data_IF_713328867262
#
_entry.id   IF_713328867262
#
_cell.length_a   1.000
_cell.length_b   1.000
_cell.length_c   1.000
_cell.angle_alpha   90.00
_cell.angle_beta   90.00
_cell.angle_gamma   90.00
#
_symmetry.space_group_name_H-M   'P 1'
#
loop_
_entity.id
_entity.type
_entity.pdbx_description
1 polymer ?
#
# COMPACT_ATOMS: atom_id res chain seq x y z
N UNK A 1 -4.80 11.16 -10.19
CA UNK A 1 -2.99 10.96 -10.24
C UNK A 1 -2.68 9.59 -11.37
N UNK A 2 -1.13 9.18 -11.52
CA UNK A 2 -0.74 8.30 -12.06
C UNK A 2 -1.08 7.00 -11.64
N UNK A 3 -0.48 7.13 -10.13
CA UNK A 3 -0.92 5.91 -8.96
C UNK A 3 -2.31 5.52 -9.19
N UNK A 4 -3.29 6.10 -9.05
CA UNK A 4 -4.68 5.95 -9.29
C UNK A 4 -4.94 5.43 -10.66
N UNK A 5 -4.34 5.60 -11.20
CA UNK A 5 -4.82 5.16 -13.18
C UNK A 5 -4.54 3.54 -13.32
N UNK A 6 -3.11 3.62 -12.38
CA UNK A 6 -2.70 2.39 -12.90
C UNK A 6 -3.75 1.36 -11.52
N UNK A 7 -4.30 1.46 -10.55
CA UNK A 7 -5.64 0.65 -9.74
C UNK A 7 -6.82 0.90 -10.50
N UNK A 8 -6.98 1.16 -12.08
CA UNK A 8 -8.01 1.77 -12.85
C UNK A 8 -9.50 0.73 -11.91
N UNK A 9 -9.51 -0.29 -11.95
CA UNK A 9 -10.05 -0.98 -11.30
C UNK A 9 -10.73 -0.91 -10.11
N UNK A 10 -9.97 -0.71 -8.85
CA UNK A 10 -9.97 0.03 -7.88
C UNK A 10 -10.90 1.10 -7.73
N UNK A 11 -10.51 2.32 -8.70
CA UNK A 11 -11.70 3.52 -8.88
C UNK A 11 -12.84 3.21 -9.32
N UNK A 12 -13.22 2.14 -10.09
CA UNK A 12 -14.33 1.58 -10.72
C UNK A 12 -15.50 1.00 -9.72
N UNK A 13 -14.74 0.42 -8.63
CA UNK A 13 -15.44 -0.72 -8.04
C UNK A 13 -15.92 0.36 -6.93
N UNK A 14 -15.25 1.44 -6.43
CA UNK A 14 -15.38 2.27 -5.89
C UNK A 14 -16.73 3.24 -5.98
N UNK A 15 -16.44 3.70 -7.29
CA UNK A 15 -17.39 4.02 -7.92
C UNK A 15 -18.99 3.76 -8.49
N UNK A 16 -18.77 2.56 -8.45
CA UNK A 16 -19.90 1.63 -8.60
C UNK A 16 -20.80 0.98 -7.23
N UNK A 17 -20.03 1.25 -5.92
CA UNK A 17 -20.20 1.20 -4.65
C UNK A 17 -21.23 2.22 -4.40
N UNK A 18 -20.65 3.55 -4.08
CA UNK A 18 -21.20 4.93 -3.95
C UNK A 18 -22.44 4.81 -4.57
N UNK A 19 -22.63 4.25 -6.36
CA UNK A 19 -23.55 4.84 -7.23
C UNK A 19 -24.97 3.65 -6.42
N UNK A 20 -24.79 2.58 -5.80
CA UNK A 20 -25.39 1.69 -5.30
C UNK A 20 -25.93 2.09 -3.04
N UNK A 21 -24.96 2.23 -2.51
CA UNK A 21 -24.87 2.65 -1.58
C UNK A 21 -25.56 4.08 -1.58
N UNK A 22 -25.06 5.04 -2.21
CA UNK A 22 -25.52 6.32 -1.32
C UNK A 22 -26.21 7.41 -2.87
N UNK A 23 -26.82 6.96 -4.06
CA UNK A 23 -27.13 7.08 -5.31
C UNK A 23 -26.66 8.07 -5.91
N UNK A 24 -25.37 8.34 -5.53
CA UNK A 24 -24.12 9.14 -6.34
C UNK A 24 -24.17 9.05 -7.87
N UNK A 25 -24.47 9.57 -8.78
CA UNK A 25 -24.12 9.10 -10.20
C UNK A 25 -23.23 8.94 -10.71
N UNK A 26 -22.23 8.94 -11.97
CA UNK A 26 -20.88 9.03 -12.37
C UNK A 26 -20.51 10.22 -12.57
N UNK A 27 -20.91 11.43 -11.50
CA UNK A 27 -20.40 12.55 -11.19
C UNK A 27 -19.53 12.67 -9.81
N UNK A 28 -19.81 11.27 -9.19
CA UNK A 28 -19.02 11.15 -7.94
C UNK A 28 -17.45 10.37 -8.30
N UNK A 29 -17.23 9.94 -9.45
CA UNK A 29 -15.91 9.20 -10.05
C UNK A 29 -14.80 10.93 -9.86
N UNK A 30 -14.76 12.25 -9.84
CA UNK A 30 -14.14 12.94 -9.78
C UNK A 30 -14.06 13.08 -8.32
N UNK A 31 -15.05 13.07 -7.11
CA UNK A 31 -14.44 13.61 -5.96
C UNK A 31 -13.80 11.79 -5.70
N UNK A 32 -14.43 10.88 -5.83
CA UNK A 32 -13.35 9.90 -5.33
C UNK A 32 -12.15 9.58 -5.62
N UNK A 33 -11.60 10.20 -6.69
CA UNK A 33 -10.10 10.34 -7.20
C UNK A 33 -9.54 11.45 -6.71
N UNK A 34 -10.11 13.12 -6.36
CA UNK A 34 -9.87 13.99 -5.28
C UNK A 34 -9.60 13.46 -3.67
N UNK A 35 -10.41 12.32 -3.42
CA UNK A 35 -10.14 11.90 -1.82
C UNK A 35 -8.98 11.03 -2.16
N UNK A 36 -8.97 10.28 -3.35
CA UNK A 36 -7.69 9.25 -3.27
C UNK A 36 -6.27 10.01 -3.38
N UNK A 37 -6.06 11.16 -3.93
CA UNK A 37 -5.07 12.21 -4.19
C UNK A 37 -4.92 12.58 -2.74
N UNK A 38 -5.79 13.00 -1.76
CA UNK A 38 -5.83 14.01 -0.70
C UNK A 38 -5.14 12.91 0.31
N UNK A 39 -5.59 11.76 -0.04
CA UNK A 39 -5.10 10.54 1.41
C UNK A 39 -3.90 10.15 0.70
N UNK A 40 -3.40 9.74 -0.98
CA UNK A 40 -2.32 9.73 -1.25
C UNK A 40 -0.89 10.38 -1.18
N UNK A 41 -1.37 12.12 -0.75
CA UNK A 41 -0.63 13.02 -0.32
C UNK A 41 -0.06 12.61 0.88
N UNK A 42 -1.41 12.87 2.29
CA UNK A 42 -0.97 13.14 3.59
C UNK A 42 0.06 11.61 3.86
N UNK A 43 -0.41 10.36 3.03
CA UNK A 43 0.90 9.09 3.50
C UNK A 43 1.75 9.17 3.21
N UNK A 44 1.82 10.18 1.83
CA UNK A 44 3.40 10.46 1.15
C UNK A 44 4.26 11.63 2.58
N UNK A 45 3.43 12.60 2.79
CA UNK A 45 3.65 13.39 4.17
C UNK A 45 4.23 12.57 5.48
N UNK A 46 3.19 11.63 5.59
CA UNK A 46 4.05 11.12 6.97
C UNK A 46 5.37 10.00 7.00
N UNK A 47 4.97 9.09 5.05
CA UNK A 47 6.48 8.55 4.89
C UNK A 47 7.65 9.48 4.56
N UNK A 48 7.71 10.49 4.36
CA UNK A 48 8.62 11.17 4.06
C UNK A 48 9.38 11.59 5.52
N UNK A 49 8.37 11.78 6.42
CA UNK A 49 8.69 12.63 7.64
C UNK A 49 9.37 11.04 8.48
N UNK A 50 9.14 9.69 8.20
CA UNK A 50 9.40 8.49 9.00
C UNK A 50 11.09 8.07 8.27
N UNK A 51 11.05 8.63 7.04
CA UNK A 51 12.18 8.27 6.36
C UNK A 51 13.44 9.25 6.50
N UNK A 52 13.04 10.39 7.05
CA UNK A 52 14.08 11.10 7.62
C UNK A 52 14.58 11.22 9.08
N UNK A 53 13.50 10.70 9.93
CA UNK A 53 13.74 9.74 11.29
C UNK A 53 14.88 8.55 11.28
N UNK A 54 14.89 7.80 9.77
CA UNK A 54 15.18 7.07 9.85
C UNK A 54 14.71 5.74 10.37
N UNK A 55 12.96 5.51 10.72
CA UNK A 55 12.32 4.90 11.47
C UNK A 55 12.55 3.31 10.33
N UNK A 56 12.60 2.32 11.43
CA UNK A 56 12.54 1.02 11.35
C UNK A 56 11.49 0.62 10.96
N UNK A 57 11.76 -0.55 9.70
CA UNK A 57 10.14 -0.68 8.71
C UNK A 57 9.49 -2.29 9.83
N UNK A 58 8.29 -1.83 9.83
CA UNK A 58 7.20 -2.90 11.04
C UNK A 58 6.24 -3.07 10.09
N UNK A 59 5.16 -4.28 10.34
CA UNK A 59 3.95 -4.34 10.31
C UNK A 59 3.31 -3.09 10.58
N UNK A 60 3.17 -2.65 11.88
CA UNK A 60 2.41 -1.68 12.33
C UNK A 60 2.84 -0.15 11.55
N UNK A 61 3.87 -0.23 11.19
CA UNK A 61 4.12 1.41 10.51
C UNK A 61 3.63 1.11 8.90
N UNK A 62 3.19 -0.49 8.20
CA UNK A 62 2.86 -0.27 6.85
C UNK A 62 1.27 -0.29 6.65
N UNK A 63 1.13 -0.89 8.22
CA UNK A 63 -1.05 -0.81 8.20
C UNK A 63 -0.92 0.49 8.87
N UNK A 64 -0.05 1.14 9.45
CA UNK A 64 -0.80 2.41 9.43
C UNK A 64 -0.42 3.92 8.32
N UNK A 65 0.15 3.37 6.93
CA UNK A 65 0.60 4.61 5.72
C UNK A 65 -0.40 3.50 5.43
N UNK A 66 -1.41 2.33 5.19
CA UNK A 66 -2.32 2.00 4.61
C UNK A 66 -3.31 2.47 4.52
N UNK A 67 -3.80 2.87 6.54
CA UNK A 67 -4.53 3.38 7.14
C UNK A 67 -4.80 4.84 6.24
N UNK A 68 -3.66 5.37 6.01
CA UNK A 68 -3.68 7.03 5.56
C UNK A 68 -4.06 6.79 3.76
N UNK A 69 -3.28 5.96 3.74
CA UNK A 69 -4.16 6.02 1.73
C UNK A 69 -5.62 5.58 1.57
N UNK A 70 -6.46 4.58 2.79
CA UNK A 70 -7.44 4.48 2.20
C UNK A 70 -8.65 4.57 3.30
N UNK A 71 -7.84 5.90 3.98
CA UNK A 71 -8.84 6.55 5.08
C UNK A 71 -10.16 6.66 4.16
N UNK A 72 -10.55 7.84 3.34
CA UNK A 72 -11.38 7.72 2.54
C UNK A 72 -12.00 6.86 1.46
N UNK A 73 -11.60 5.83 1.28
CA UNK A 73 -11.80 4.64 -0.36
C UNK A 73 -11.71 3.33 0.91
N UNK A 74 -11.65 3.30 2.15
CA UNK A 74 -11.37 2.56 2.60
C UNK A 74 -13.26 1.87 2.85
N UNK A 75 -12.92 0.19 3.22
CA UNK A 75 -14.45 -0.51 3.83
C UNK A 75 -14.51 -1.50 4.93
N UNK A 76 -15.12 -1.55 5.21
CA UNK A 76 -15.36 -3.12 6.16
C UNK A 76 -16.13 -4.21 5.86
N UNK A 77 -15.12 -4.97 5.58
CA UNK A 77 -15.57 -6.62 4.99
C UNK A 77 -15.98 -7.63 6.07
N UNK A 78 -16.79 -8.51 5.94
CA UNK A 78 -17.17 -9.27 6.60
C UNK A 78 -17.00 -10.66 6.09
N UNK A 79 -16.03 -11.97 6.70
CA UNK A 79 -15.47 -13.11 5.66
C UNK A 79 -16.29 -13.99 6.85
N UNK A 80 -15.91 -15.35 6.37
CA UNK A 80 -15.91 -16.42 7.31
C UNK A 80 -14.87 -16.61 8.45
N UNK A 81 -14.03 -15.95 7.96
CA UNK A 81 -12.49 -16.25 9.21
C UNK A 81 -12.47 -14.72 9.43
N UNK A 82 -13.45 -14.13 10.05
CA UNK A 82 -13.24 -12.29 10.54
C UNK A 82 -13.58 -11.16 9.93
N UNK A 83 -13.87 -10.54 10.61
CA UNK A 83 -13.95 -9.05 10.04
C UNK A 83 -12.79 -8.07 10.12
N UNK A 84 -12.93 -7.22 8.85
CA UNK A 84 -11.13 -6.54 8.98
C UNK A 84 -11.69 -5.17 7.73
N UNK A 85 -10.81 -4.22 8.30
CA UNK A 85 -11.72 -2.58 7.32
C UNK A 85 -10.57 -2.15 7.18
N UNK A 86 -10.38 -1.52 5.88
CA UNK A 86 -9.48 -1.38 4.94
C UNK A 86 -8.97 -0.17 4.98
N UNK A 87 -9.85 0.74 6.01
CA UNK A 87 -9.39 2.02 6.06
C UNK A 87 -8.78 2.22 7.27
N UNK A 88 -8.56 1.11 8.21
CA UNK A 88 -7.56 1.14 9.35
C UNK A 88 -6.20 0.09 8.79
N UNK A 89 -6.32 0.09 7.62
CA UNK A 89 -5.00 -0.78 7.28
C UNK A 89 -5.26 -2.48 7.90
N UNK A 90 -6.12 -2.58 8.01
CA UNK A 90 -5.77 -4.27 8.22
C UNK A 90 -5.70 -4.80 7.34
N UNK A 91 -5.28 -6.09 7.27
CA UNK A 91 -4.40 -7.05 6.61
C UNK A 91 -5.87 -7.87 5.73
N UNK A 92 -5.94 -7.99 4.53
CA UNK A 92 -6.72 -8.99 4.32
C UNK A 92 -6.91 -10.09 4.84
N UNK A 93 -8.37 -10.60 4.62
CA UNK A 93 -8.52 -11.96 5.55
C UNK A 93 -9.29 -12.78 4.13
N UNK A 94 -9.00 -12.69 3.21
CA UNK A 94 -9.84 -13.23 1.44
C UNK A 94 -8.65 -13.03 0.85
N UNK A 95 -8.66 -14.11 0.22
CA UNK A 95 -8.12 -14.33 -1.20
C UNK A 95 -8.38 -13.33 -2.27
N UNK A 96 -7.45 -12.60 -3.09
CA UNK A 96 -7.45 -11.58 -4.39
C UNK A 96 -6.87 -11.97 -5.71
N UNK A 97 -7.64 -11.44 -6.50
CA UNK A 97 -6.65 -11.96 -7.75
C UNK A 97 -6.57 -10.87 -9.07
N UNK A 98 -5.70 -10.56 -9.52
CA UNK A 98 -5.04 -9.50 -10.43
C UNK A 98 -6.05 -9.46 -11.56
N UNK A 99 -7.57 -8.96 -11.53
CA UNK A 99 -8.55 -9.12 -11.92
C UNK A 99 -9.18 -10.18 -12.67
N UNK A 100 -10.29 -10.37 -13.53
CA UNK A 100 -11.04 -11.54 -13.38
C UNK A 100 -10.53 -12.15 -14.38
N UNK A 101 -10.25 -12.87 -14.33
CA UNK A 101 -9.42 -14.35 -15.07
C UNK A 101 -8.54 -14.80 -14.70
N UNK A 102 -7.40 -13.27 -13.47
CA UNK A 102 -6.27 -13.50 -13.52
C UNK A 102 -5.71 -14.42 -12.39
N UNK A 103 -4.14 -14.46 -11.98
CA UNK A 103 -3.21 -15.25 -11.20
C UNK A 103 -3.87 -14.74 -9.78
N UNK A 104 -4.05 -15.67 -8.96
CA UNK A 104 -4.55 -15.22 -7.37
C UNK A 104 -2.90 -14.97 -6.72
N UNK A 105 -3.01 -13.61 -5.83
CA UNK A 105 -1.98 -13.42 -4.90
C UNK A 105 -1.65 -14.47 -3.84
N UNK A 106 -0.64 -14.02 -3.22
CA UNK A 106 -0.68 -15.14 -1.72
C UNK A 106 -1.80 -15.49 -1.39
N UNK A 107 -1.74 -16.83 -0.19
CA UNK A 107 -2.91 -17.07 0.56
C UNK A 107 -2.53 -16.02 1.65
N UNK A 108 -4.03 -15.44 1.84
CA UNK A 108 -4.12 -14.48 2.88
C UNK A 108 -4.03 -15.04 4.45
N UNK A 109 -3.79 -16.19 4.78
CA UNK A 109 -3.29 -16.51 5.88
C UNK A 109 -1.27 -16.78 6.08
N UNK A 110 -0.82 -16.96 4.76
CA UNK A 110 1.04 -16.54 4.97
C UNK A 110 0.96 -14.97 4.95
N UNK A 111 0.08 -14.01 4.73
CA UNK A 111 0.52 -12.87 4.43
C UNK A 111 1.53 -11.96 5.96
N UNK A 112 0.69 -12.19 7.02
CA UNK A 112 1.47 -11.97 8.54
C UNK A 112 2.84 -12.02 8.50
N UNK A 113 3.01 -13.45 7.83
CA UNK A 113 4.85 -14.00 8.12
C UNK A 113 5.26 -13.70 7.42
N UNK A 114 4.72 -13.34 6.11
CA UNK A 114 5.67 -12.77 5.03
C UNK A 114 5.90 -11.36 5.15
N UNK A 115 5.08 -10.78 5.55
CA UNK A 115 5.38 -9.29 5.92
C UNK A 115 6.09 -8.81 6.63
N UNK A 116 6.10 -10.00 7.72
CA UNK A 116 7.31 -10.22 8.87
C UNK A 116 8.53 -9.73 8.17
N UNK A 117 8.58 -11.20 7.94
CA UNK A 117 10.11 -11.48 6.70
C UNK A 117 10.28 -10.36 6.13
N UNK A 118 9.76 -9.49 5.09
CA UNK A 118 9.74 -8.58 4.45
C UNK A 118 10.05 -6.81 5.16
N UNK A 119 10.21 -6.90 6.49
CA UNK A 119 9.84 -5.85 6.98
C UNK A 119 11.70 -5.97 7.89
N UNK A 120 12.21 -7.26 8.03
CA UNK A 120 13.57 -7.84 8.82
C UNK A 120 14.31 -7.74 7.64
N UNK A 121 13.79 -8.06 6.14
CA UNK A 121 14.79 -8.03 5.03
C UNK A 121 15.19 -7.06 4.92
N UNK A 122 14.18 -5.53 4.26
CA UNK A 122 14.38 -4.14 4.59
C UNK A 122 15.26 -4.01 5.50
N UNK A 123 15.25 -4.05 7.02
CA UNK A 123 15.41 -3.31 7.89
C UNK A 123 17.15 -3.63 7.37
N UNK A 124 17.07 -5.16 7.60
CA UNK A 124 18.82 -5.50 7.23
C UNK A 124 19.85 -4.90 6.07
N UNK A 125 18.91 -4.80 5.17
CA UNK A 125 19.79 -3.73 4.11
C UNK A 125 19.29 -2.71 4.58
N UNK A 126 18.69 -1.66 4.97
CA UNK A 126 18.97 -0.83 5.48
C UNK A 126 19.84 -0.39 6.12
N UNK A 127 20.17 -1.15 7.31
CA UNK A 127 21.36 -0.63 8.23
C UNK A 127 22.15 -1.01 7.51
N UNK A 128 22.78 -1.50 6.98
CA UNK A 128 23.79 -1.84 6.09
C UNK A 128 24.73 -0.64 5.26
N UNK A 129 23.23 -0.13 4.72
CA UNK A 129 23.36 1.15 3.44
C UNK A 129 23.86 2.31 4.54
N UNK A 130 23.06 2.38 5.56
CA UNK A 130 23.20 3.69 6.65
C UNK A 130 24.60 3.26 7.53
N UNK A 131 25.65 2.45 7.23
CA UNK A 131 26.54 2.38 7.92
C UNK A 131 27.69 2.87 6.51
N UNK A 132 27.53 2.46 5.23
CA UNK A 132 28.26 1.90 3.82
C UNK A 132 26.91 2.72 2.77
N UNK A 133 26.58 3.72 2.51
CA UNK A 133 25.57 4.54 1.32
C UNK A 133 26.51 3.82 0.58
N UNK A 134 25.61 3.60 -0.56
CA UNK A 134 25.75 3.44 -1.80
C UNK A 134 24.31 3.34 -2.70
N UNK A 135 24.33 4.43 -3.68
CA UNK A 135 23.38 4.51 -4.79
C UNK A 135 22.79 3.87 -4.87
N UNK A 136 23.73 2.75 -5.92
CA UNK A 136 23.07 1.90 -6.49
C UNK A 136 22.12 1.01 -5.91
N UNK A 137 22.73 0.19 -4.64
CA UNK A 137 22.30 -0.63 -3.45
C UNK A 137 20.97 0.04 -3.40
N UNK A 138 21.07 1.16 -2.72
CA UNK A 138 19.94 2.04 -2.34
C UNK A 138 18.75 1.41 -3.41
N UNK A 139 19.14 1.67 -4.69
CA UNK A 139 18.08 1.94 -5.50
C UNK A 139 17.65 0.23 -6.00
N UNK A 140 18.38 -0.32 -5.99
CA UNK A 140 17.78 -1.66 -6.09
C UNK A 140 17.54 -2.01 -4.79
N UNK A 141 17.42 -2.16 -3.52
CA UNK A 141 16.76 -1.99 -2.71
C UNK A 141 15.39 -1.44 -2.41
N UNK A 142 15.02 -0.38 -3.53
CA UNK A 142 13.63 0.18 -3.54
C UNK A 142 12.77 -0.40 -4.37
N UNK A 143 13.32 -0.79 -5.34
CA UNK A 143 12.70 -1.77 -6.50
C UNK A 143 12.40 -3.13 -5.62
N UNK A 144 13.45 -3.92 -4.81
CA UNK A 144 12.87 -4.95 -4.43
C UNK A 144 12.10 -5.39 -3.57
N UNK A 145 11.92 -3.85 -2.52
CA UNK A 145 10.68 -3.69 -1.84
C UNK A 145 9.65 -3.42 -2.19
N UNK A 146 9.48 -2.92 -3.62
CA UNK A 146 8.17 -2.90 -4.46
C UNK A 146 8.03 -3.78 -5.31
N UNK A 147 8.86 -4.73 -5.63
CA UNK A 147 8.43 -6.26 -6.36
C UNK A 147 7.73 -6.94 -4.78
N UNK A 148 8.15 -7.00 -3.79
CA UNK A 148 7.72 -8.16 -2.72
C UNK A 148 6.63 -7.44 -2.62
N UNK A 149 6.68 -6.62 -1.87
CA UNK A 149 5.39 -5.77 -1.47
C UNK A 149 3.94 -6.21 -2.48
N UNK A 150 4.28 -6.10 -3.64
CA UNK A 150 2.90 -6.48 -4.81
C UNK A 150 3.13 -8.11 -4.72
N UNK A 151 4.06 -8.80 -4.66
CA UNK A 151 3.92 -9.99 -4.82
C UNK A 151 3.30 -10.43 -2.61
N UNK A 152 3.62 -9.93 -2.21
CA UNK A 152 2.52 -10.40 -0.98
C UNK A 152 1.01 -10.22 -0.84
N UNK A 153 1.13 -8.77 -1.49
CA UNK A 153 -0.64 -8.19 -1.37
C UNK A 153 -1.17 -8.19 -0.32
N UNK A 154 -0.64 -7.50 0.61
CA UNK A 154 -1.21 -7.71 2.15
C UNK A 154 -2.78 -7.18 2.44
N UNK A 155 -3.05 -6.12 1.18
CA UNK A 155 -4.45 -5.51 1.71
C UNK A 155 -5.48 -6.21 0.40
N UNK A 156 -6.78 -5.74 1.07
CA UNK A 156 -7.75 -6.12 -0.31
C UNK A 156 -7.75 -4.83 -1.29
N UNK A 157 -7.25 -3.57 -1.04
CA UNK A 157 -6.68 -2.64 -1.85
C UNK A 157 -5.74 -1.94 -1.63
N UNK A 158 -5.63 -0.96 -2.91
CA UNK A 158 -4.39 0.08 -2.81
C UNK A 158 -2.89 -0.39 -2.37
N UNK A 159 -2.78 -1.47 -3.18
CA UNK A 159 -1.26 -2.30 -2.77
C UNK A 159 -0.67 -1.64 -3.61
N UNK A 160 -1.23 -1.38 -4.82
CA UNK A 160 -0.11 -0.46 -6.29
C UNK A 160 0.42 0.82 -5.15
N UNK A 161 -0.72 1.36 -4.67
CA UNK A 161 -0.11 2.61 -4.02
C UNK A 161 0.60 2.95 -2.75
N UNK A 162 0.83 1.15 -2.39
CA UNK A 162 1.31 1.32 -1.26
C UNK A 162 3.33 0.62 -1.61
N UNK A 163 2.93 0.02 -2.54
CA UNK A 163 4.21 -0.24 -2.75
C UNK A 163 5.04 0.45 -3.44
N UNK A 164 4.44 1.60 -4.50
CA UNK A 164 4.86 2.90 -4.64
C UNK A 164 5.10 3.52 -3.62
N UNK A 165 4.30 3.85 -2.87
CA UNK A 165 5.04 4.83 -1.68
C UNK A 165 6.34 4.32 -1.16
N UNK A 166 6.08 2.86 -0.92
CA UNK A 166 7.53 2.47 -0.29
C UNK A 166 8.42 2.62 -0.78
N UNK A 167 8.62 2.40 -2.11
CA UNK A 167 9.54 2.36 -3.01
C UNK A 167 10.05 4.11 -2.77
N UNK A 168 9.24 4.64 -2.91
CA UNK A 168 9.77 6.67 -2.76
C UNK A 168 10.12 6.66 -1.16
N UNK A 169 9.68 5.94 -0.33
CA UNK A 169 10.14 6.28 1.04
C UNK A 169 11.68 5.69 1.46
N UNK A 170 12.09 4.65 0.59
CA UNK A 170 13.69 4.04 1.03
C UNK A 170 14.16 4.79 -0.49
N UNK A 171 14.20 5.47 -1.17
CA UNK A 171 14.76 6.57 -2.35
C UNK A 171 14.94 7.73 -1.37
N UNK A 172 13.90 8.40 -0.81
CA UNK A 172 13.63 9.73 -0.26
C UNK A 172 15.04 9.20 0.95
N UNK A 173 14.93 8.39 1.85
CA UNK A 173 15.84 8.10 3.21
C UNK A 173 17.16 8.25 2.51
N UNK A 174 17.79 7.52 1.78
CA UNK A 174 18.70 7.25 0.92
C UNK A 174 19.28 8.36 0.01
N UNK A 175 18.35 9.94 0.08
CA UNK A 175 18.82 11.16 -0.35
C UNK A 175 19.11 10.71 -2.42
N UNK A 176 18.08 10.04 -2.71
CA UNK A 176 17.80 9.68 -4.04
C UNK A 176 16.88 10.39 -4.84
N UNK A 177 16.01 10.75 -4.23
CA UNK A 177 15.02 12.20 -4.71
C UNK A 177 14.92 13.32 -4.23
#
# INVERSE_FOLDING_TARGET
THSTAIEGSTVTEIENQLLFDEGITAKGKPMVEQLMNLDLKQAYEQSMAWANEHKAFSVEMLKSLSAIVMRNTGSVYSTLTGEFDSSKGDLRLVGVTAGAGGRSYMNYLKVPAKLEEFCKHINKRREALLKNPDPTDAYLLSFDAHNILVTIHPWVDGNGRMSRLIMNHIQFEFGLV
#
